data_IF_101373392619
#
_entry.id   IF_101373392619
#
_cell.length_a   1.000
_cell.length_b   1.000
_cell.length_c   1.000
_cell.angle_alpha   90.00
_cell.angle_beta   90.00
_cell.angle_gamma   90.00
#
_symmetry.space_group_name_H-M   'P 1'
#
loop_
_entity.id
_entity.type
_entity.pdbx_description
1 polymer ?
#
# COMPACT_ATOMS: atom_id res chain seq x y z
N UNK A 1 -2.60 14.89 24.84
CA UNK A 1 -2.52 15.06 23.34
C UNK A 1 -3.79 13.76 23.10
N UNK A 2 -4.14 14.00 22.44
CA UNK A 2 -5.15 13.42 21.78
C UNK A 2 -4.34 11.77 21.06
N UNK A 3 -5.12 10.64 21.32
CA UNK A 3 -5.10 9.70 20.73
C UNK A 3 -5.43 9.40 19.65
N UNK A 4 -4.70 8.73 18.90
CA UNK A 4 -4.81 8.40 17.33
C UNK A 4 -4.33 7.39 16.45
N UNK A 5 -4.97 6.57 15.61
CA UNK A 5 -4.50 5.19 15.64
C UNK A 5 -3.26 5.46 14.10
N UNK A 6 -2.49 4.73 13.87
CA UNK A 6 -1.18 4.85 13.41
C UNK A 6 -1.21 3.15 12.73
N UNK A 7 -1.93 3.53 11.66
CA UNK A 7 -2.26 2.11 10.23
C UNK A 7 -0.56 1.41 10.16
N UNK A 8 0.89 0.99 10.62
CA UNK A 8 1.47 0.59 10.10
C UNK A 8 1.47 -0.72 9.12
N UNK A 9 1.71 -0.41 7.62
CA UNK A 9 1.91 -0.91 6.60
C UNK A 9 3.27 -1.60 6.12
N UNK A 10 3.45 -3.09 5.92
CA UNK A 10 4.77 -3.94 5.32
C UNK A 10 4.44 -4.44 4.29
N UNK A 11 5.57 -5.00 3.49
CA UNK A 11 5.30 -6.02 2.84
C UNK A 11 5.84 -7.05 3.42
N UNK A 12 5.27 -8.22 3.18
CA UNK A 12 5.58 -9.83 4.10
C UNK A 12 6.55 -10.47 3.07
N UNK A 13 6.82 -11.72 3.20
CA UNK A 13 8.11 -12.37 2.66
C UNK A 13 7.83 -13.57 1.91
N UNK A 14 6.01 -13.33 1.32
CA UNK A 14 5.49 -14.13 -0.01
C UNK A 14 6.54 -14.44 -0.67
N UNK A 15 6.66 -15.39 -1.74
CA UNK A 15 7.10 -15.46 -3.42
C UNK A 15 6.37 -16.56 -3.76
N UNK A 16 6.14 -16.20 -5.13
CA UNK A 16 6.91 -15.08 -6.05
C UNK A 16 5.90 -13.65 -5.71
N UNK A 17 5.01 -13.46 -5.09
CA UNK A 17 3.73 -12.30 -4.86
C UNK A 17 3.57 -12.25 -3.53
N UNK A 18 4.56 -10.91 -3.01
CA UNK A 18 4.47 -10.45 -1.84
C UNK A 18 2.96 -9.30 -0.96
N UNK A 19 2.72 -9.63 0.21
CA UNK A 19 1.65 -9.42 0.21
C UNK A 19 1.61 -8.07 1.32
N UNK A 20 0.90 -7.10 1.14
CA UNK A 20 0.42 -6.08 2.37
C UNK A 20 0.15 -6.49 3.14
N UNK A 21 0.61 -6.14 4.91
CA UNK A 21 0.17 -6.69 5.44
C UNK A 21 0.32 -5.27 6.76
N UNK A 22 -0.53 -5.25 7.43
CA UNK A 22 -0.72 -4.06 8.41
C UNK A 22 -1.33 -4.47 9.90
N UNK A 23 -1.13 -3.40 11.22
CA UNK A 23 -1.48 -3.74 12.15
C UNK A 23 -1.52 -2.15 12.61
N UNK A 24 -2.31 -1.51 13.50
CA UNK A 24 -2.77 -0.69 13.92
C UNK A 24 -2.08 -0.47 15.26
N UNK A 25 -1.51 0.92 15.64
CA UNK A 25 -1.10 1.35 16.37
C UNK A 25 -1.46 2.67 17.27
N UNK A 26 -1.81 2.68 18.68
CA UNK A 26 -2.46 3.93 19.26
C UNK A 26 -1.46 4.62 19.63
N UNK A 27 -1.00 6.00 18.97
CA UNK A 27 0.14 6.96 19.29
C UNK A 27 -0.34 8.42 19.97
N UNK A 28 0.72 9.08 20.46
CA UNK A 28 -0.09 10.27 21.26
C UNK A 28 -0.27 11.31 19.45
N UNK A 29 -1.10 12.07 18.75
CA UNK A 29 -0.97 12.81 17.73
C UNK A 29 -1.59 14.60 18.30
N UNK A 30 -1.54 15.42 17.13
CA UNK A 30 -1.31 15.06 15.30
C UNK A 30 0.37 14.82 15.53
N UNK A 31 0.35 14.30 14.14
CA UNK A 31 1.89 13.65 13.29
C UNK A 31 1.92 14.92 12.72
N UNK A 32 2.92 15.33 12.59
CA UNK A 32 3.41 16.61 11.59
C UNK A 32 4.43 15.98 11.00
N UNK A 33 5.13 15.42 11.47
CA UNK A 33 6.77 14.77 10.94
C UNK A 33 7.11 13.01 11.33
N UNK A 34 7.63 12.68 10.45
CA UNK A 34 7.97 11.29 10.32
C UNK A 34 8.45 10.69 11.97
N UNK A 35 9.30 11.66 12.40
CA UNK A 35 10.78 11.53 13.41
C UNK A 35 9.60 11.07 14.66
N UNK A 36 8.33 11.75 14.53
CA UNK A 36 7.12 11.59 15.76
C UNK A 36 6.44 9.98 15.80
N UNK A 37 6.93 9.34 14.57
CA UNK A 37 6.35 7.87 14.72
C UNK A 37 7.12 7.08 15.09
N UNK A 38 6.87 6.27 16.15
CA UNK A 38 8.36 5.18 16.60
C UNK A 38 7.92 3.88 15.62
N UNK A 39 9.20 3.05 16.09
CA UNK A 39 9.52 2.07 15.55
C UNK A 39 8.15 1.16 16.30
N UNK A 40 8.24 0.02 15.73
CA UNK A 40 7.60 -0.73 15.87
C UNK A 40 8.12 -2.42 15.68
N UNK A 41 7.38 -3.43 16.20
CA UNK A 41 7.40 -4.90 15.83
C UNK A 41 6.50 -5.80 15.48
N UNK A 42 6.79 -7.18 14.55
CA UNK A 42 5.98 -8.00 14.83
C UNK A 42 6.55 -9.59 14.59
N UNK A 43 6.15 -10.29 14.77
CA UNK A 43 6.05 -11.59 14.52
C UNK A 43 6.24 -11.99 12.94
N UNK A 44 7.50 -12.11 12.42
CA UNK A 44 7.46 -12.42 11.42
C UNK A 44 7.49 -14.18 11.04
N UNK A 45 7.05 -15.07 11.36
CA UNK A 45 6.49 -16.52 11.37
C UNK A 45 5.18 -16.55 10.51
N UNK A 46 4.50 -15.76 10.66
CA UNK A 46 3.21 -15.48 9.73
C UNK A 46 3.14 -14.77 8.42
N UNK A 47 4.70 -14.42 8.41
CA UNK A 47 4.50 -13.53 6.91
C UNK A 47 5.82 -13.63 6.25
N UNK A 48 6.48 -15.31 6.60
CA UNK A 48 7.04 -15.53 6.07
C UNK A 48 8.75 -14.60 6.13
N UNK A 49 9.33 -14.04 7.18
CA UNK A 49 9.58 -12.77 7.36
C UNK A 49 10.94 -13.67 8.63
N UNK A 50 10.07 -14.83 9.32
CA UNK A 50 10.67 -15.33 10.79
C UNK A 50 10.56 -16.65 10.54
N UNK A 51 11.56 -17.42 11.49
CA UNK A 51 11.56 -18.92 11.85
C UNK A 51 11.54 -18.91 13.39
N UNK A 52 10.72 -19.82 14.16
CA UNK A 52 10.94 -19.92 15.79
C UNK A 52 11.25 -19.19 16.42
N UNK A 53 12.55 -19.70 16.84
CA UNK A 53 13.01 -18.46 18.21
C UNK A 53 13.56 -16.87 17.70
N UNK A 54 13.18 -16.66 16.29
CA UNK A 54 14.34 -15.75 16.17
C UNK A 54 13.04 -14.75 15.06
N UNK A 55 11.49 -15.06 15.38
CA UNK A 55 10.79 -14.21 15.07
C UNK A 55 10.44 -12.79 14.20
N UNK A 56 10.91 -12.13 15.71
CA UNK A 56 10.35 -10.69 16.01
C UNK A 56 11.37 -9.93 14.21
N UNK A 57 10.75 -8.74 14.12
CA UNK A 57 11.15 -8.09 12.89
C UNK A 57 10.62 -6.43 12.92
N UNK A 58 11.25 -5.97 12.86
CA UNK A 58 11.57 -4.23 13.17
C UNK A 58 10.83 -3.72 12.11
N UNK A 59 9.77 -3.21 11.99
CA UNK A 59 8.98 -1.88 11.11
C UNK A 59 9.40 -0.48 11.44
N UNK A 60 10.17 -0.07 10.60
CA UNK A 60 10.67 1.36 10.47
C UNK A 60 9.84 2.25 9.91
N UNK A 61 9.22 3.15 9.96
CA UNK A 61 8.29 4.16 9.53
C UNK A 61 9.12 4.60 8.71
N UNK A 62 9.22 4.78 7.45
CA UNK A 62 9.58 5.54 6.13
C UNK A 62 8.98 6.38 5.44
N UNK A 63 7.60 6.29 5.63
CA UNK A 63 6.67 7.45 5.23
C UNK A 63 4.95 7.59 5.80
N UNK A 64 4.25 8.34 5.71
CA UNK A 64 3.26 8.55 6.15
C UNK A 64 1.64 9.75 5.78
N UNK A 65 0.60 9.46 5.52
CA UNK A 65 -0.09 9.76 4.67
C UNK A 65 -1.55 9.78 5.76
N UNK A 66 -2.14 10.65 5.86
CA UNK A 66 -3.40 10.91 6.14
C UNK A 66 -4.30 9.44 5.54
N UNK A 67 -4.64 9.17 6.75
CA UNK A 67 -6.16 7.75 6.35
C UNK A 67 -7.23 8.25 5.78
N UNK A 68 -7.63 7.85 4.53
CA UNK A 68 -8.88 8.38 4.10
C UNK A 68 -10.00 7.50 4.82
N UNK A 69 -9.71 5.92 5.05
CA UNK A 69 -10.60 5.55 5.21
C UNK A 69 -10.99 5.77 7.21
N UNK A 70 -10.66 6.01 7.93
CA UNK A 70 -11.18 6.43 9.23
C UNK A 70 -11.32 8.02 9.29
N UNK A 71 -10.20 8.96 8.28
CA UNK A 71 -10.18 10.35 8.71
C UNK A 71 -9.77 10.78 9.67
N UNK A 72 -9.77 12.18 9.80
CA UNK A 72 -9.50 12.76 10.82
C UNK A 72 -7.78 12.96 11.04
N UNK A 73 -7.49 13.15 12.28
CA UNK A 73 -5.98 12.91 12.71
C UNK A 73 -5.30 11.49 12.52
N UNK A 74 -6.28 10.32 11.83
CA UNK A 74 -5.55 9.28 11.57
C UNK A 74 -4.92 8.96 10.76
N UNK A 75 -3.71 7.97 10.85
CA UNK A 75 -2.06 8.18 9.63
C UNK A 75 -2.93 6.48 8.94
N UNK A 76 -1.87 6.50 7.99
CA UNK A 76 -1.23 5.28 7.39
C UNK A 76 0.04 5.51 7.50
N UNK A 77 0.87 4.49 7.95
CA UNK A 77 2.28 5.10 7.78
C UNK A 77 3.04 3.28 6.91
N UNK A 78 3.47 3.81 6.17
CA UNK A 78 4.57 3.06 5.48
C UNK A 78 5.58 2.36 6.10
N UNK A 79 6.21 1.36 5.85
CA UNK A 79 7.26 0.86 6.92
C UNK A 79 7.92 -0.12 6.37
N UNK A 80 9.36 -0.01 6.31
CA UNK A 80 10.29 -0.99 5.76
C UNK A 80 11.03 -2.26 7.11
N UNK A 81 11.21 -3.46 6.60
CA UNK A 81 11.33 -4.41 7.87
C UNK A 81 12.49 -4.37 7.64
N UNK A 82 13.01 -4.87 9.03
CA UNK A 82 14.46 -4.82 9.28
C UNK A 82 14.27 -5.74 10.40
N UNK A 83 15.58 -6.42 10.76
CA UNK A 83 15.93 -7.64 12.26
C UNK A 83 16.12 -6.69 12.90
N UNK A 84 15.74 -7.12 14.09
CA UNK A 84 15.78 -6.20 16.06
C UNK A 84 16.69 -5.54 15.93
N UNK A 85 18.35 -5.78 15.33
CA UNK A 85 19.63 -5.10 15.40
C UNK A 85 19.67 -3.90 14.47
N UNK A 86 18.58 -3.50 14.04
CA UNK A 86 18.34 -2.58 12.66
C UNK A 86 19.12 -2.76 11.36
N UNK A 87 19.71 -3.98 11.06
CA UNK A 87 20.07 -4.21 9.61
C UNK A 87 19.07 -4.60 8.76
N UNK A 88 18.72 -4.33 7.35
CA UNK A 88 17.54 -4.41 6.81
C UNK A 88 17.52 -6.12 6.43
N UNK A 89 16.25 -6.27 6.53
CA UNK A 89 15.73 -7.88 6.63
C UNK A 89 15.70 -8.22 5.01
N UNK A 90 16.11 -9.51 4.99
CA UNK A 90 16.47 -10.01 3.35
C UNK A 90 15.09 -9.67 2.60
N UNK A 91 14.18 -9.46 2.61
CA UNK A 91 12.89 -8.93 2.29
C UNK A 91 12.71 -7.29 1.77
N UNK A 92 13.67 -6.67 2.40
CA UNK A 92 13.81 -5.50 2.58
C UNK A 92 14.23 -4.77 1.24
N UNK A 93 13.27 -4.68 0.04
CA UNK A 93 13.63 -4.73 -1.44
C UNK A 93 14.10 -2.66 -1.57
N UNK A 94 13.55 -2.11 -0.37
CA UNK A 94 13.48 -0.68 -0.30
C UNK A 94 14.78 0.04 -0.45
N UNK A 95 15.43 -0.92 0.50
CA UNK A 95 17.00 -0.56 0.99
C UNK A 95 17.95 -0.17 -0.64
N UNK A 96 18.06 -1.27 -1.40
CA UNK A 96 19.19 -1.13 -2.75
C UNK A 96 18.24 -0.09 -3.30
N UNK A 97 16.83 0.20 -3.63
CA UNK A 97 16.08 1.70 -4.02
C UNK A 97 16.99 2.90 -3.53
N UNK A 98 16.66 2.84 -2.31
CA UNK A 98 17.55 4.19 -1.52
C UNK A 98 18.72 4.01 -1.93
N UNK A 99 19.61 2.85 -2.03
CA UNK A 99 21.20 3.44 -2.45
C UNK A 99 21.39 3.88 -3.72
N UNK A 100 20.53 3.15 -4.59
CA UNK A 100 20.53 3.87 -6.31
C UNK A 100 20.08 5.08 -6.67
N UNK A 101 19.12 5.52 -5.34
CA UNK A 101 18.19 6.64 -5.58
C UNK A 101 19.68 7.75 -5.55
N UNK A 102 20.24 7.48 -3.93
CA UNK A 102 21.23 8.11 -3.80
C UNK A 102 22.05 8.63 -5.01
N UNK A 103 22.87 7.64 -5.23
CA UNK A 103 23.89 7.52 -6.39
C UNK A 103 23.23 8.54 -7.98
N UNK A 104 22.30 8.62 -7.81
CA UNK A 104 21.68 9.04 -8.62
C UNK A 104 20.89 10.16 -9.11
N UNK A 105 20.84 11.14 -7.80
CA UNK A 105 19.92 12.09 -7.08
C UNK A 105 20.15 12.90 -8.34
N UNK A 106 21.02 13.21 -8.89
CA UNK A 106 21.10 14.80 -9.74
C UNK A 106 20.38 14.19 -11.06
N UNK A 107 20.18 12.75 -11.18
CA UNK A 107 19.11 12.23 -13.06
C UNK A 107 18.07 13.45 -12.61
N UNK A 108 17.56 13.79 -11.52
CA UNK A 108 16.02 13.59 -11.42
C UNK A 108 14.87 12.81 -12.10
N UNK A 109 15.22 11.60 -11.82
CA UNK A 109 14.54 10.64 -12.90
C UNK A 109 13.16 10.87 -12.28
N UNK A 110 11.82 10.87 -13.17
CA UNK A 110 11.03 10.99 -13.07
C UNK A 110 10.05 9.49 -13.24
N UNK A 111 9.08 9.03 -12.57
CA UNK A 111 8.82 7.63 -12.55
C UNK A 111 7.28 7.97 -13.15
N UNK A 112 6.60 7.00 -14.16
CA UNK A 112 5.20 7.23 -13.96
C UNK A 112 4.73 5.66 -13.26
N UNK A 113 3.80 5.64 -12.56
CA UNK A 113 3.07 4.47 -11.97
C UNK A 113 1.39 4.54 -12.12
N UNK A 114 0.56 3.24 -13.14
CA UNK A 114 -0.51 2.89 -13.87
C UNK A 114 -0.73 1.44 -12.76
N UNK A 115 -1.74 1.99 -11.93
CA UNK A 115 -2.25 0.67 -10.70
C UNK A 115 -3.80 0.33 -11.60
N UNK A 116 -3.63 -0.67 -11.93
CA UNK A 116 -4.31 -1.54 -12.73
C UNK A 116 -5.04 -2.57 -12.04
N UNK A 117 -6.51 -2.88 -11.43
CA UNK A 117 -7.01 -3.58 -10.98
C UNK A 117 -8.65 -3.93 -11.46
N UNK A 118 -8.47 -5.38 -11.40
CA UNK A 118 -10.07 -5.89 -11.85
C UNK A 118 -11.20 -6.54 -10.69
N UNK A 119 -12.14 -5.79 -11.12
CA UNK A 119 -12.98 -6.31 -9.67
C UNK A 119 -13.75 -7.43 -10.47
N UNK A 120 -14.13 -8.04 -8.78
CA UNK A 120 -14.73 -9.70 -8.58
C UNK A 120 -16.18 -9.28 -8.00
N UNK A 121 -17.00 -10.25 -8.79
CA UNK A 121 -18.18 -10.29 -7.91
C UNK A 121 -17.83 -11.80 -7.37
N UNK A 122 -17.46 -12.52 -6.41
CA UNK A 122 -17.30 -13.74 -5.68
C UNK A 122 -16.05 -13.83 -7.06
N UNK A 123 -16.35 -15.19 -7.13
CA UNK A 123 -15.03 -15.46 -8.25
C UNK A 123 -15.13 -15.04 -9.98
N UNK A 124 -16.39 -14.53 -10.26
CA UNK A 124 -16.33 -13.49 -11.81
C UNK A 124 -16.32 -12.41 -12.06
N UNK A 125 -15.16 -11.91 -12.83
CA UNK A 125 -15.20 -10.40 -13.06
C UNK A 125 -16.01 -9.71 -13.32
N UNK A 126 -16.42 -8.78 -12.70
CA UNK A 126 -17.53 -7.51 -12.91
C UNK A 126 -17.81 -7.44 -14.32
N UNK A 127 -18.66 -7.84 -15.02
CA UNK A 127 -19.37 -7.40 -16.31
C UNK A 127 -19.39 -8.31 -17.06
N UNK A 128 -18.59 -9.62 -16.63
CA UNK A 128 -18.51 -10.86 -17.65
C UNK A 128 -19.69 -11.44 -17.59
N UNK A 129 -19.87 -12.12 -19.22
CA UNK A 129 -21.71 -11.98 -19.14
C UNK A 129 -21.39 -13.64 -18.39
N UNK A 130 -22.35 -14.06 -18.18
CA UNK A 130 -22.91 -15.52 -17.58
C UNK A 130 -22.57 -16.51 -19.25
N UNK A 131 -21.90 -17.35 -18.47
CA UNK A 131 -21.04 -18.15 -19.47
C UNK A 131 -20.32 -17.87 -20.80
N UNK A 132 -19.50 -18.15 -20.73
CA UNK A 132 -18.61 -17.35 -21.44
C UNK A 132 -17.50 -16.97 -21.67
N UNK A 133 -16.93 -15.95 -22.60
CA UNK A 133 -15.97 -14.97 -22.84
C UNK A 133 -15.97 -13.58 -22.86
N UNK A 134 -16.25 -12.39 -22.56
CA UNK A 134 -16.96 -11.05 -22.98
C UNK A 134 -15.41 -11.14 -24.44
N UNK A 135 -16.47 -9.67 -24.98
CA UNK A 135 -15.61 -9.00 -26.20
C UNK A 135 -14.48 -8.59 -25.83
N UNK A 136 -13.49 -8.32 -26.94
CA UNK A 136 -12.26 -7.99 -26.41
C UNK A 136 -12.36 -6.22 -25.92
N UNK A 137 -13.28 -5.51 -25.96
CA UNK A 137 -12.94 -4.49 -25.02
C UNK A 137 -14.70 -4.22 -24.75
N UNK A 138 -14.88 -3.93 -23.74
CA UNK A 138 -16.29 -3.87 -23.03
C UNK A 138 -16.12 -3.84 -21.64
N UNK A 139 -17.84 -4.28 -20.76
CA UNK A 139 -17.57 -3.88 -19.44
C UNK A 139 -16.48 -4.07 -18.38
N UNK A 140 -15.95 -4.58 -18.92
CA UNK A 140 -14.75 -5.15 -17.68
C UNK A 140 -13.74 -4.29 -18.06
N UNK A 141 -13.11 -3.93 -19.69
CA UNK A 141 -11.96 -3.16 -20.29
C UNK A 141 -12.08 -2.23 -20.93
N UNK A 142 -11.54 -1.23 -20.67
CA UNK A 142 -11.74 0.26 -21.52
C UNK A 142 -13.75 0.43 -22.14
N UNK A 143 -13.94 -0.15 -20.70
CA UNK A 143 -15.68 0.42 -21.42
C UNK A 143 -15.88 1.79 -21.37
N UNK A 144 -16.95 1.96 -22.27
CA UNK A 144 -17.45 3.98 -22.56
C UNK A 144 -19.23 3.90 -22.39
N UNK A 145 -19.50 4.55 -21.53
CA UNK A 145 -21.31 4.60 -21.19
C UNK A 145 -21.49 3.60 -19.78
N UNK A 146 -22.86 4.37 -19.83
CA UNK A 146 -23.66 3.86 -18.03
C UNK A 146 -23.44 2.42 -18.11
N UNK A 147 -23.61 1.46 -19.28
CA UNK A 147 -24.38 0.30 -19.64
C UNK A 147 -22.93 -0.88 -19.63
N UNK A 148 -21.88 -0.26 -19.67
CA UNK A 148 -20.20 -0.42 -19.95
C UNK A 148 -19.51 -0.61 -18.94
N UNK A 149 -19.68 0.59 -18.07
CA UNK A 149 -18.63 1.18 -16.65
C UNK A 149 -18.98 0.67 -15.74
N UNK A 150 -18.85 -0.83 -15.50
CA UNK A 150 -19.04 -0.91 -13.60
C UNK A 150 -17.88 -1.19 -12.85
N UNK A 151 -18.60 -0.40 -11.33
CA UNK A 151 -17.55 -0.13 -10.72
C UNK A 151 -17.29 1.41 -10.23
N UNK A 152 -17.48 1.69 -10.88
CA UNK A 152 -16.84 3.70 -11.65
C UNK A 152 -17.28 4.07 -9.92
N UNK A 153 -17.99 3.50 -9.19
CA UNK A 153 -18.27 4.20 -7.87
C UNK A 153 -17.32 3.54 -7.02
N UNK A 154 -16.53 2.63 -7.23
CA UNK A 154 -15.58 2.18 -6.40
C UNK A 154 -14.31 3.21 -6.83
N UNK A 155 -14.16 3.26 -8.29
CA UNK A 155 -13.14 4.03 -8.57
C UNK A 155 -13.03 5.45 -8.15
N UNK A 156 -14.22 6.10 -8.17
CA UNK A 156 -14.02 7.52 -8.02
C UNK A 156 -13.91 7.24 -6.31
N UNK A 157 -14.19 6.15 -5.32
CA UNK A 157 -14.16 6.65 -4.07
C UNK A 157 -12.63 6.36 -3.58
N UNK A 158 -11.69 5.83 -4.61
CA UNK A 158 -10.83 5.57 -4.33
C UNK A 158 -9.35 6.74 -4.62
N UNK A 159 -10.14 6.95 -6.04
CA UNK A 159 -9.53 8.48 -6.45
C UNK A 159 -9.59 9.33 -5.12
N UNK A 160 -10.53 9.89 -4.48
CA UNK A 160 -11.18 10.53 -3.46
C UNK A 160 -10.08 9.92 -2.16
N UNK A 161 -10.18 8.94 -2.16
CA UNK A 161 -8.86 8.59 -1.02
C UNK A 161 -7.51 9.18 -1.52
N UNK A 162 -7.35 8.47 -2.52
CA UNK A 162 -6.06 8.97 -3.06
C UNK A 162 -5.65 10.67 -2.83
N UNK A 163 -6.68 11.52 -3.16
CA UNK A 163 -6.58 13.10 -2.89
C UNK A 163 -6.56 13.08 -1.81
N UNK A 164 -7.19 12.79 -0.44
CA UNK A 164 -7.30 12.86 0.58
C UNK A 164 -5.75 12.62 1.27
N UNK A 165 -5.25 11.55 0.59
CA UNK A 165 -4.08 11.32 1.31
C UNK A 165 -2.87 11.87 0.56
N UNK A 166 -2.99 13.04 -0.04
CA UNK A 166 -2.22 13.67 -0.44
C UNK A 166 -1.10 13.04 -1.87
N UNK A 167 -1.68 12.01 -2.25
CA UNK A 167 -0.53 11.01 -3.49
C UNK A 167 -1.39 11.77 -4.49
N UNK A 168 -0.34 12.34 -5.21
CA UNK A 168 0.07 12.50 -7.09
C UNK A 168 -0.98 12.17 -8.01
N UNK A 169 -1.90 11.33 -8.01
CA UNK A 169 -2.57 11.13 -8.69
C UNK A 169 -3.21 11.95 -9.82
N UNK A 170 -2.50 11.43 -10.90
CA UNK A 170 -3.31 12.57 -12.60
C UNK A 170 -4.53 12.30 -13.30
N UNK A 171 -4.89 10.96 -12.89
CA UNK A 171 -6.06 10.48 -13.82
C UNK A 171 -6.00 9.32 -13.32
N UNK A 172 -7.85 8.83 -13.98
CA UNK A 172 -8.46 7.86 -13.93
C UNK A 172 -9.19 7.28 -14.89
N UNK A 173 -9.00 6.39 -15.65
CA UNK A 173 -10.15 5.63 -17.09
C UNK A 173 -10.81 4.49 -16.59
#
# INVERSE_FOLDING_TARGET
MAKIKAEYIWIDGHSPTPKLRSKTKIIDGPVSELSQIPEWSFDGSSTLQGVGHNSDRAMRPVDFVPDPIRGGEHILVMTEVNYPDSTPHKTNKRVNLVDVVKRHLAHEAWFGIEQEYTFFRGRSPLGWPEGGYPAPQGPFYCGVGADEVFGRDIVERHLDACLYSGIGISGVN
#
